data_IF_271047248139
#
_entry.id   IF_271047248139
#
_cell.length_a   1.000
_cell.length_b   1.000
_cell.length_c   1.000
_cell.angle_alpha   90.00
_cell.angle_beta   90.00
_cell.angle_gamma   90.00
#
_symmetry.space_group_name_H-M   'P 1'
#
loop_
_entity.id
_entity.type
_entity.pdbx_description
1 polymer ?
#
# COMPACT_ATOMS: atom_id res chain seq x y z
N UNK A 1 8.11 -11.06 19.12
CA UNK A 1 7.21 -9.96 18.31
C UNK A 1 6.73 -8.62 18.70
N UNK A 2 5.27 -9.62 19.51
CA UNK A 2 4.15 -9.44 20.18
C UNK A 2 4.78 -7.83 20.99
N UNK A 3 5.37 -8.16 22.00
CA UNK A 3 6.01 -7.21 22.79
C UNK A 3 7.39 -5.90 22.20
N UNK A 4 7.60 -6.30 21.40
CA UNK A 4 8.16 -5.08 20.01
C UNK A 4 7.27 -4.15 19.63
N UNK A 5 5.92 -4.96 18.77
CA UNK A 5 4.25 -4.01 18.69
C UNK A 5 4.17 -3.29 20.07
N UNK A 6 4.24 -3.45 21.08
CA UNK A 6 3.70 -3.06 21.98
C UNK A 6 4.32 -1.90 22.66
N UNK A 7 5.75 -1.77 22.42
CA UNK A 7 6.50 -0.90 22.86
C UNK A 7 6.70 -0.07 22.13
N UNK A 8 6.56 -0.26 20.71
CA UNK A 8 6.85 0.52 19.78
C UNK A 8 5.36 1.38 19.61
N UNK A 9 4.40 0.79 19.76
CA UNK A 9 3.08 1.42 19.76
C UNK A 9 2.80 2.32 20.73
N UNK A 10 3.50 2.33 22.44
CA UNK A 10 3.55 3.06 23.46
C UNK A 10 4.35 4.17 23.35
N UNK A 11 5.58 4.28 22.44
CA UNK A 11 6.49 4.94 22.32
C UNK A 11 6.01 5.65 21.24
N UNK A 12 5.28 5.47 20.01
CA UNK A 12 4.20 6.64 19.23
C UNK A 12 3.43 7.45 19.91
N UNK A 13 2.05 6.47 20.80
CA UNK A 13 1.54 6.83 21.56
C UNK A 13 1.99 8.32 23.01
N UNK A 14 3.28 8.25 23.42
CA UNK A 14 4.04 9.29 24.29
C UNK A 14 4.28 10.60 22.87
N UNK A 15 4.31 10.78 21.86
CA UNK A 15 4.93 11.31 20.75
C UNK A 15 3.54 11.92 20.17
N UNK A 16 2.93 11.59 19.69
CA UNK A 16 1.58 12.50 19.32
C UNK A 16 0.40 12.13 20.16
N UNK A 17 -0.08 13.09 20.07
CA UNK A 17 -2.13 13.38 20.85
C UNK A 17 -2.84 12.84 19.86
N UNK A 18 -2.52 12.25 18.32
CA UNK A 18 -3.54 11.64 17.49
C UNK A 18 -3.78 10.50 17.41
N UNK A 19 -5.10 10.31 18.00
CA UNK A 19 -5.66 8.58 17.83
C UNK A 19 -6.10 8.83 16.69
N UNK A 20 -4.88 7.95 15.37
CA UNK A 20 -5.43 7.82 14.04
C UNK A 20 -6.81 6.64 14.47
N UNK A 21 -7.61 6.66 13.17
CA UNK A 21 -8.73 5.85 12.84
C UNK A 21 -8.37 5.26 11.15
N UNK A 22 -7.51 5.74 10.78
CA UNK A 22 -6.94 5.56 9.03
C UNK A 22 -5.72 5.68 9.50
N UNK A 23 -5.35 4.55 8.64
CA UNK A 23 -3.85 3.77 8.23
C UNK A 23 -3.74 4.33 6.87
N UNK A 24 -2.40 4.63 6.39
CA UNK A 24 -2.52 4.81 4.78
C UNK A 24 -1.13 4.81 4.94
N UNK A 25 -0.62 3.91 3.75
CA UNK A 25 0.66 3.28 3.28
C UNK A 25 1.11 3.73 1.57
N UNK A 26 2.15 5.07 1.43
CA UNK A 26 2.17 6.11 0.50
C UNK A 26 3.53 4.96 -0.09
N UNK A 27 2.89 4.61 -1.34
CA UNK A 27 3.89 4.32 -2.63
C UNK A 27 4.80 5.12 -3.32
N UNK A 28 6.34 4.14 -4.43
CA UNK A 28 6.99 5.24 -4.62
C UNK A 28 6.52 6.68 -5.79
N UNK A 29 6.91 7.98 -5.73
CA UNK A 29 5.98 8.63 -6.02
C UNK A 29 5.23 9.27 -5.93
N UNK A 30 4.46 8.47 -4.68
CA UNK A 30 2.91 9.15 -4.25
C UNK A 30 2.75 9.70 -2.76
N UNK A 31 3.54 10.52 -2.47
CA UNK A 31 3.98 11.93 -1.23
C UNK A 31 2.87 12.64 -1.77
N UNK A 32 2.90 13.19 -2.44
CA UNK A 32 1.49 14.28 -2.29
C UNK A 32 0.67 14.61 -1.81
N UNK A 33 -0.08 13.02 -1.03
CA UNK A 33 -1.23 12.64 -0.13
C UNK A 33 -0.70 13.52 0.77
N UNK A 34 0.50 13.37 1.52
CA UNK A 34 0.86 14.49 2.81
C UNK A 34 0.40 15.83 2.71
N UNK A 35 0.76 16.25 1.43
CA UNK A 35 0.51 17.82 1.31
C UNK A 35 -0.72 18.44 1.90
N UNK A 36 -2.00 17.70 1.55
CA UNK A 36 -3.48 17.23 1.94
C UNK A 36 -3.73 16.71 3.62
N UNK A 37 -2.13 16.61 4.00
CA UNK A 37 -2.85 16.05 5.43
C UNK A 37 -2.38 17.63 6.39
N UNK A 38 -3.38 17.72 7.31
CA UNK A 38 -2.81 19.19 8.39
C UNK A 38 -2.57 18.18 9.04
N UNK A 39 -0.75 18.69 9.70
CA UNK A 39 0.17 17.62 10.08
C UNK A 39 -0.03 18.02 11.35
N UNK A 40 0.39 16.96 12.53
CA UNK A 40 0.37 17.60 13.66
C UNK A 40 1.80 17.13 14.24
N UNK A 41 1.84 16.01 13.86
CA UNK A 41 3.25 15.07 14.54
C UNK A 41 3.57 14.47 13.09
N UNK A 42 5.25 14.48 12.66
CA UNK A 42 5.97 13.44 12.34
C UNK A 42 6.91 13.16 13.32
N UNK A 43 7.18 11.75 12.96
CA UNK A 43 7.70 11.14 13.86
C UNK A 43 9.17 9.83 12.60
N UNK A 44 10.34 10.58 12.53
CA UNK A 44 11.20 9.66 11.60
C UNK A 44 11.68 7.92 12.27
N UNK A 45 11.43 7.13 10.86
CA UNK A 45 11.16 6.19 11.36
C UNK A 45 12.98 5.49 12.69
N UNK A 46 13.76 5.93 12.00
CA UNK A 46 15.20 5.87 13.09
C UNK A 46 15.05 6.02 14.31
N UNK A 47 13.90 6.72 14.65
CA UNK A 47 13.72 7.33 16.01
C UNK A 47 13.01 6.38 17.13
N UNK A 48 12.29 5.33 16.44
CA UNK A 48 11.10 4.85 16.68
C UNK A 48 11.79 3.32 16.94
N UNK A 49 11.59 2.67 18.15
CA UNK A 49 12.19 1.56 18.53
C UNK A 49 11.93 0.47 17.45
N UNK A 50 12.18 -0.95 17.37
CA UNK A 50 11.93 -1.87 16.58
C UNK A 50 11.32 -1.94 15.18
N UNK A 51 11.82 -0.24 14.58
CA UNK A 51 11.03 -0.11 12.95
C UNK A 51 12.13 -0.03 12.30
N UNK A 52 11.74 -0.74 10.78
CA UNK A 52 12.45 -0.68 9.99
C UNK A 52 12.91 0.73 9.28
N UNK A 53 14.18 0.69 8.82
CA UNK A 53 14.67 1.76 8.35
C UNK A 53 14.60 2.28 6.75
N UNK A 54 14.14 2.88 6.34
CA UNK A 54 14.36 2.96 4.77
C UNK A 54 15.49 3.01 3.88
N UNK A 55 15.73 2.41 3.30
CA UNK A 55 16.88 2.21 2.39
C UNK A 55 16.69 2.46 0.87
N UNK A 56 15.81 3.41 0.30
CA UNK A 56 15.37 3.79 -0.94
C UNK A 56 15.17 5.35 -0.46
N UNK A 57 15.95 5.69 -1.63
CA UNK A 57 16.27 7.11 -1.48
C UNK A 57 14.58 8.52 -2.07
N UNK A 58 14.25 7.13 -2.38
CA UNK A 58 12.38 8.40 -2.54
C UNK A 58 11.87 8.19 -1.51
N UNK A 59 11.95 7.56 -0.27
CA UNK A 59 11.55 7.68 0.99
C UNK A 59 11.83 8.58 1.79
N UNK A 60 10.93 9.34 2.24
CA UNK A 60 11.09 10.18 3.22
C UNK A 60 11.32 9.79 4.97
N UNK A 61 10.92 8.16 4.95
CA UNK A 61 11.12 7.57 5.96
C UNK A 61 10.78 8.04 7.87
N UNK A 62 9.21 8.62 7.29
CA UNK A 62 8.89 9.18 8.48
C UNK A 62 6.84 9.01 8.90
N UNK A 63 6.62 8.49 9.99
CA UNK A 63 5.41 8.52 10.22
C UNK A 63 5.02 9.78 10.38
N UNK A 64 3.64 10.55 9.84
CA UNK A 64 2.94 11.12 9.39
C UNK A 64 1.29 11.33 10.58
N UNK A 65 1.20 12.10 11.56
CA UNK A 65 0.42 12.16 12.12
C UNK A 65 -0.65 13.67 12.05
N UNK A 66 -2.24 13.62 11.66
CA UNK A 66 -2.77 14.76 11.43
C UNK A 66 -3.45 13.92 10.90
N UNK A 67 -4.84 15.19 10.35
CA UNK A 67 -6.27 14.57 9.91
C UNK A 67 -5.77 15.27 8.33
N UNK A 68 -6.85 14.26 7.63
CA UNK A 68 -7.41 14.23 6.16
C UNK A 68 -8.96 13.77 5.87
N UNK A 69 -9.53 15.07 5.33
CA UNK A 69 -10.93 14.30 5.30
C UNK A 69 -11.67 14.63 6.09
N UNK A 70 -11.62 15.33 7.43
CA UNK A 70 -12.35 15.49 8.79
C UNK A 70 -11.45 14.19 9.66
N UNK A 71 -10.90 13.03 8.92
CA UNK A 71 -10.60 11.98 10.00
C UNK A 71 -9.37 12.41 10.38
N UNK A 72 -8.93 11.76 11.54
CA UNK A 72 -7.22 11.42 12.14
C UNK A 72 -6.49 10.24 11.09
N UNK A 73 -5.39 10.64 10.91
CA UNK A 73 -5.13 9.53 9.65
C UNK A 73 -3.24 9.30 10.75
N UNK A 74 -2.88 8.18 10.03
CA UNK A 74 -1.01 7.67 10.68
C UNK A 74 -1.33 7.36 8.86
N UNK A 75 0.51 8.18 8.53
CA UNK A 75 0.50 8.04 7.12
C UNK A 75 2.15 7.63 7.05
N UNK A 76 2.36 6.45 7.03
CA UNK A 76 4.26 6.42 5.92
C UNK A 76 4.23 6.52 4.97
N UNK A 77 5.05 7.55 4.96
CA UNK A 77 5.76 8.48 4.06
C UNK A 77 7.16 7.66 3.67
N UNK A 78 6.96 6.94 3.05
CA UNK A 78 8.04 5.56 2.40
C UNK A 78 7.48 4.71 3.58
N UNK A 79 7.42 3.83 2.43
CA UNK A 79 7.65 1.73 2.81
C UNK A 79 8.60 0.88 2.52
N UNK A 80 8.44 -0.08 3.34
CA UNK A 80 9.53 -1.02 3.12
C UNK A 80 9.27 -2.18 2.31
N UNK A 81 10.07 -2.84 1.76
CA UNK A 81 9.86 -3.75 0.87
C UNK A 81 11.10 -5.07 1.28
N UNK A 82 10.56 -6.41 0.79
CA UNK A 82 11.53 -7.36 0.45
C UNK A 82 12.31 -7.13 -0.08
N UNK A 83 12.78 -6.60 -1.16
CA UNK A 83 13.70 -6.74 -1.78
C UNK A 83 15.36 -5.81 -1.40
N UNK A 84 14.75 -4.87 -0.08
CA UNK A 84 15.30 -4.24 0.69
C UNK A 84 16.71 -4.95 1.54
N UNK A 85 16.13 -6.51 1.78
CA UNK A 85 16.84 -7.59 2.55
C UNK A 85 16.05 -7.37 4.06
N UNK A 86 14.60 -7.04 4.03
CA UNK A 86 13.99 -7.17 5.10
C UNK A 86 13.23 -8.38 4.66
N UNK A 87 12.81 -9.16 5.67
CA UNK A 87 11.41 -10.58 5.57
C UNK A 87 10.29 -9.51 5.75
N UNK A 88 9.05 -10.96 5.70
CA UNK A 88 7.77 -10.31 5.28
C UNK A 88 7.33 -9.41 6.66
N UNK A 89 7.80 -9.95 8.07
CA UNK A 89 7.44 -10.22 9.07
C UNK A 89 7.90 -8.57 9.58
N UNK A 90 8.88 -8.25 9.28
CA UNK A 90 9.80 -6.98 8.81
C UNK A 90 8.88 -5.94 8.11
N UNK A 91 8.89 -6.33 6.83
CA UNK A 91 8.35 -5.41 6.20
C UNK A 91 6.57 -4.90 6.37
N UNK A 92 6.03 -5.57 6.96
CA UNK A 92 4.38 -5.38 7.56
C UNK A 92 4.32 -4.89 9.48
N UNK A 93 5.35 -4.99 9.77
CA UNK A 93 5.69 -4.64 11.09
C UNK A 93 4.83 -3.57 11.74
N UNK A 94 5.39 -2.16 10.66
CA UNK A 94 4.28 -1.19 10.92
C UNK A 94 3.00 -1.07 10.82
N UNK A 95 2.20 -2.02 10.28
CA UNK A 95 0.92 -2.29 9.98
C UNK A 95 0.06 -2.87 11.31
N UNK A 96 0.65 -3.38 11.76
CA UNK A 96 0.65 -4.44 12.92
C UNK A 96 0.72 -3.49 14.33
N UNK A 97 1.64 -2.23 13.93
CA UNK A 97 1.66 -1.32 15.26
C UNK A 97 0.64 -0.15 14.95
N UNK A 98 0.18 0.05 13.62
CA UNK A 98 -0.92 1.07 13.39
C UNK A 98 -1.96 0.93 13.66
N UNK A 99 -2.48 -0.64 14.02
CA UNK A 99 -3.45 -1.67 14.82
C UNK A 99 -3.63 -1.15 15.91
N UNK A 100 -2.39 -1.16 16.37
CA UNK A 100 -2.36 -0.99 18.47
C UNK A 100 -2.67 0.31 18.33
N UNK A 101 -2.43 1.78 17.46
CA UNK A 101 -2.49 3.19 17.67
C UNK A 101 -4.01 3.40 17.56
N UNK A 102 -4.83 2.28 17.08
CA UNK A 102 -6.12 2.20 17.08
C UNK A 102 -6.93 2.62 15.46
N UNK A 103 -5.96 2.30 14.44
CA UNK A 103 -6.07 2.24 12.74
C UNK A 103 -7.52 1.20 13.00
N UNK A 104 -8.87 1.81 12.33
CA UNK A 104 -9.89 0.97 11.92
C UNK A 104 -10.22 0.45 10.03
N UNK A 105 -9.41 1.26 9.50
CA UNK A 105 -9.14 1.28 8.05
C UNK A 105 -7.65 1.36 7.58
N UNK A 106 -7.19 0.51 6.81
CA UNK A 106 -5.89 0.55 5.88
C UNK A 106 -6.01 1.29 4.18
N UNK A 107 -5.18 1.89 4.07
CA UNK A 107 -5.28 2.71 2.63
C UNK A 107 -4.00 2.38 2.10
N UNK A 108 -3.66 1.69 0.88
CA UNK A 108 -2.07 1.38 -0.12
C UNK A 108 -2.02 2.27 -1.10
N UNK A 109 -1.34 2.76 -1.42
CA UNK A 109 -0.95 3.40 -2.95
C UNK A 109 0.11 2.82 -3.19
N UNK A 110 0.47 2.48 -4.31
CA UNK A 110 1.75 1.95 -5.53
C UNK A 110 1.66 2.29 -6.81
N UNK A 111 2.86 2.43 -7.30
CA UNK A 111 3.40 2.22 -8.56
C UNK A 111 3.11 0.66 -9.23
N UNK A 112 2.66 0.56 -10.36
CA UNK A 112 2.94 -0.71 -10.83
C UNK A 112 2.86 -1.04 -12.33
N UNK A 113 3.21 -2.14 -12.97
CA UNK A 113 3.45 -2.70 -14.41
C UNK A 113 2.06 -3.13 -14.61
N UNK A 114 1.52 -2.85 -15.63
CA UNK A 114 -0.38 -3.15 -16.58
C UNK A 114 0.24 -4.73 -17.03
N UNK A 115 -0.09 -5.64 -17.09
CA UNK A 115 -0.07 -6.87 -17.66
C UNK A 115 -1.52 -6.90 -18.16
N UNK A 116 -2.79 -6.01 -17.81
CA UNK A 116 -4.21 -6.48 -18.61
C UNK A 116 -3.85 -5.32 -20.15
N UNK A 117 -3.93 -5.93 -21.33
CA UNK A 117 -3.88 -5.45 -22.72
C UNK A 117 -4.84 -4.28 -22.83
N UNK A 118 -5.80 -3.53 -21.87
CA UNK A 118 -6.99 -2.50 -22.42
C UNK A 118 -6.14 -1.86 -21.22
N UNK A 119 -4.98 -1.99 -20.09
CA UNK A 119 -4.38 -0.61 -19.66
C UNK A 119 -3.64 -0.20 -20.11
N UNK A 120 -3.59 1.38 -20.00
CA UNK A 120 -2.95 2.45 -20.20
C UNK A 120 -1.89 2.91 -19.74
N UNK A 121 -0.64 3.22 -19.81
CA UNK A 121 0.13 4.15 -18.86
C UNK A 121 -0.34 5.18 -18.30
N UNK A 122 -0.03 5.32 -17.75
CA UNK A 122 -0.94 6.60 -16.39
C UNK A 122 -2.27 6.21 -15.97
N UNK A 123 -3.06 5.23 -15.99
CA UNK A 123 -4.17 4.71 -15.54
C UNK A 123 -3.88 4.34 -14.37
N UNK A 124 -4.97 4.93 -13.54
CA UNK A 124 -5.40 4.48 -11.63
C UNK A 124 -6.29 2.79 -12.00
N UNK A 125 -5.75 2.48 -11.50
CA UNK A 125 -6.17 0.82 -11.09
C UNK A 125 -6.78 0.65 -9.29
N UNK A 126 -7.89 0.33 -9.08
CA UNK A 126 -8.12 0.23 -7.42
C UNK A 126 -8.12 -1.33 -7.81
N UNK A 127 -7.54 -1.92 -6.68
CA UNK A 127 -7.11 -2.98 -6.80
C UNK A 127 -8.85 -4.21 -6.15
N UNK A 128 -9.02 -4.72 -6.24
CA UNK A 128 -10.15 -5.99 -5.83
C UNK A 128 -9.89 -7.17 -5.42
N UNK A 129 -8.64 -7.49 -6.10
CA UNK A 129 -8.05 -8.63 -5.61
C UNK A 129 -6.40 -8.96 -5.91
N UNK A 130 -5.73 -9.77 -5.18
CA UNK A 130 -4.02 -10.03 -5.26
C UNK A 130 -3.52 -11.63 -5.74
N UNK A 131 -2.30 -12.01 -6.04
CA UNK A 131 -1.71 -12.99 -6.09
C UNK A 131 -0.46 -12.51 -5.29
N UNK A 132 -0.46 -13.54 -4.67
CA UNK A 132 0.86 -13.66 -3.92
C UNK A 132 2.11 -14.41 -4.15
N UNK A 133 3.01 -13.96 -5.04
CA UNK A 133 4.04 -14.62 -5.26
C UNK A 133 5.33 -13.77 -4.38
N UNK A 134 4.97 -13.70 -3.37
CA UNK A 134 6.43 -13.86 -2.35
C UNK A 134 6.81 -14.76 -1.86
N UNK A 135 7.94 -15.17 -1.68
CA UNK A 135 8.47 -16.52 -1.12
C UNK A 135 7.61 -17.24 0.36
N UNK A 136 6.81 -16.64 0.46
CA UNK A 136 6.03 -17.11 1.62
C UNK A 136 4.82 -15.85 1.85
N UNK A 137 4.44 -16.17 3.40
CA UNK A 137 3.36 -15.36 4.39
C UNK A 137 4.15 -14.75 4.91
N UNK A 138 3.31 -13.43 5.45
CA UNK A 138 4.14 -12.69 7.10
C UNK A 138 3.81 -13.37 8.14
N UNK A 139 2.86 -13.97 7.68
CA UNK A 139 1.97 -14.67 9.00
C UNK A 139 2.61 -16.43 9.21
N UNK A 140 3.52 -16.82 8.69
CA UNK A 140 4.04 -18.20 8.72
C UNK A 140 5.27 -18.14 10.33
N UNK A 141 4.93 -18.81 10.72
CA UNK A 141 5.35 -18.99 12.54
C UNK A 141 4.48 -19.35 13.37
N UNK A 142 4.68 -19.03 14.68
CA UNK A 142 3.58 -19.14 15.68
C UNK A 142 2.65 -17.64 15.36
N UNK A 143 1.21 -17.88 15.36
CA UNK A 143 0.58 -16.81 15.27
C UNK A 143 0.48 -16.33 16.45
N UNK A 144 -0.02 -14.99 16.03
CA UNK A 144 -0.62 -14.03 17.60
C UNK A 144 -1.71 -13.73 17.61
N UNK A 145 -1.96 -14.57 18.33
CA UNK A 145 -3.64 -14.85 18.86
C UNK A 145 -4.86 -13.50 19.40
N UNK A 146 -3.66 -12.42 20.10
CA UNK A 146 -4.26 -11.80 20.11
C UNK A 146 -5.02 -10.33 18.75
N UNK A 147 -4.11 -10.91 17.93
CA UNK A 147 -3.75 -9.72 16.77
C UNK A 147 -4.81 -10.42 15.34
N UNK A 148 -5.57 -11.83 15.71
CA UNK A 148 -6.26 -12.50 14.90
C UNK A 148 -6.29 -14.07 14.79
N UNK A 149 -6.87 -14.71 13.95
CA UNK A 149 -7.19 -16.34 13.99
C UNK A 149 -5.50 -16.91 13.03
N UNK A 150 -5.41 -18.11 13.42
CA UNK A 150 -4.31 -18.74 12.96
C UNK A 150 -4.54 -18.84 11.36
N UNK A 151 -6.04 -18.72 11.08
CA UNK A 151 -6.16 -19.11 9.41
C UNK A 151 -7.09 -18.02 8.90
N UNK A 152 -6.68 -16.63 8.88
CA UNK A 152 -7.59 -15.83 8.23
C UNK A 152 -8.15 -15.77 7.00
N UNK A 153 -9.66 -15.72 6.71
CA UNK A 153 -10.53 -16.03 5.57
C UNK A 153 -10.21 -14.47 4.50
N UNK A 154 -9.48 -14.62 3.35
CA UNK A 154 -9.28 -13.96 1.92
C UNK A 154 -9.70 -13.60 0.90
N UNK A 155 -11.16 -14.39 1.40
CA UNK A 155 -11.99 -13.97 0.07
C UNK A 155 -12.41 -12.61 -0.23
N UNK A 156 -12.40 -11.98 0.54
CA UNK A 156 -12.38 -10.69 0.44
C UNK A 156 -11.15 -9.73 0.72
N UNK A 157 -9.81 -9.70 0.52
CA UNK A 157 -9.20 -9.29 0.76
C UNK A 157 -9.35 -7.65 0.56
N UNK A 158 -9.92 -6.86 -0.14
CA UNK A 158 -10.26 -5.57 0.14
C UNK A 158 -11.69 -5.14 0.12
N UNK A 159 -11.62 -3.95 0.72
CA UNK A 159 -13.67 -4.15 1.27
C UNK A 159 -14.14 -3.31 -0.14
N UNK A 160 -15.66 -4.24 -0.63
CA UNK A 160 -15.79 -3.92 -1.38
C UNK A 160 -17.04 -2.61 -1.40
N UNK A 161 -17.17 -1.65 -0.29
CA UNK A 161 -18.05 -0.73 -0.23
C UNK A 161 -16.89 0.38 -0.11
N UNK A 162 -15.62 0.17 -0.48
CA UNK A 162 -14.42 1.63 -0.11
C UNK A 162 -14.51 1.49 -1.99
N UNK A 163 -13.84 0.18 -2.78
CA UNK A 163 -13.94 0.02 -3.74
C UNK A 163 -15.28 0.92 -4.80
N UNK A 164 -16.22 0.52 -4.31
CA UNK A 164 -17.83 0.93 -5.04
C UNK A 164 -17.66 2.50 -4.67
N UNK A 165 -17.39 3.21 -3.74
CA UNK A 165 -17.59 4.46 -3.05
C UNK A 165 -16.40 5.50 -4.10
N UNK A 166 -15.08 4.28 -4.34
CA UNK A 166 -13.90 4.66 -5.33
C UNK A 166 -14.39 5.05 -6.53
N UNK A 167 -15.05 4.20 -6.60
CA UNK A 167 -15.45 4.60 -8.34
C UNK A 167 -16.65 5.08 -8.51
N UNK A 168 -17.27 5.62 -7.55
CA UNK A 168 -18.52 6.31 -7.79
C UNK A 168 -17.84 7.85 -7.45
N UNK A 169 -16.81 8.02 -6.80
CA UNK A 169 -16.05 9.23 -6.92
C UNK A 169 -15.31 9.69 -7.96
N UNK A 170 -14.43 8.32 -8.59
CA UNK A 170 -14.38 8.71 -9.82
C UNK A 170 -14.73 9.06 -10.49
N UNK A 171 -15.79 8.40 -10.92
CA UNK A 171 -16.85 8.92 -12.04
C UNK A 171 -16.98 10.83 -11.92
N UNK A 172 -17.37 10.79 -10.16
CA UNK A 172 -17.95 12.19 -10.02
C UNK A 172 -16.73 13.54 -10.74
N UNK A 173 -15.76 12.57 -10.14
CA UNK A 173 -14.51 13.93 -10.87
C UNK A 173 -13.85 13.79 -12.23
N UNK A 174 -14.74 12.92 -13.11
CA UNK A 174 -14.38 12.39 -14.53
C UNK A 174 -13.09 11.69 -14.60
N UNK A 175 -12.77 10.49 -13.55
CA UNK A 175 -11.61 10.45 -13.31
C UNK A 175 -11.12 8.87 -13.84
N UNK A 176 -10.87 8.67 -15.10
CA UNK A 176 -10.86 7.59 -15.59
C UNK A 176 -10.02 6.27 -14.63
N UNK A 177 -11.15 5.25 -13.78
CA UNK A 177 -10.53 4.22 -13.10
C UNK A 177 -10.64 2.84 -14.25
N UNK A 178 -9.39 1.75 -13.58
CA UNK A 178 -9.82 0.17 -13.62
C UNK A 178 -10.59 -0.68 -12.62
N UNK A 179 -10.72 -2.12 -12.19
CA UNK A 179 -10.86 -2.60 -11.05
C UNK A 179 -9.63 -3.92 -11.76
N UNK A 180 -9.10 -4.03 -10.87
CA UNK A 180 -8.46 -4.93 -11.19
C UNK A 180 -7.63 -5.86 -10.20
N UNK A 181 -6.87 -7.02 -10.38
CA UNK A 181 -6.04 -8.39 -9.74
C UNK A 181 -4.87 -7.68 -9.92
N UNK A 182 -3.64 -7.43 -8.64
CA UNK A 182 -2.79 -7.32 -8.28
C UNK A 182 -2.02 -8.40 -8.00
N UNK A 183 -0.81 -8.57 -8.69
CA UNK A 183 0.30 -9.69 -8.20
C UNK A 183 1.36 -9.21 -7.66
N UNK A 184 1.93 -9.52 -5.94
CA UNK A 184 3.28 -9.09 -5.29
C UNK A 184 4.17 -9.93 -5.76
N UNK A 185 5.24 -9.41 -6.16
CA UNK A 185 6.77 -10.17 -6.37
C UNK A 185 8.22 -9.88 -5.64
N UNK A 186 8.53 -10.52 -5.11
CA UNK A 186 10.21 -10.03 -4.72
C UNK A 186 10.84 -9.00 -5.28
N UNK A 187 10.52 -8.54 -6.60
CA UNK A 187 11.38 -7.93 -7.17
C UNK A 187 13.23 -8.01 -6.73
N UNK A 188 14.26 -7.31 -6.96
CA UNK A 188 14.32 -6.04 -7.36
C UNK A 188 14.41 -5.83 -9.08
N UNK A 189 14.61 -6.98 -9.46
CA UNK A 189 14.36 -6.54 -11.09
C UNK A 189 13.10 -6.44 -11.76
N UNK A 190 12.80 -5.84 -12.70
CA UNK A 190 12.03 -5.96 -13.33
C UNK A 190 11.21 -7.40 -14.21
N UNK A 191 10.35 -7.25 -14.53
CA UNK A 191 10.07 -8.34 -14.90
C UNK A 191 10.24 -8.86 -16.53
N UNK A 192 10.75 -9.91 -16.79
CA UNK A 192 10.83 -10.25 -18.10
C UNK A 192 9.81 -10.65 -18.95
N UNK A 193 9.68 -10.39 -20.25
CA UNK A 193 8.33 -10.61 -21.32
C UNK A 193 7.84 -11.83 -20.79
N UNK A 194 8.61 -13.06 -20.59
CA UNK A 194 8.19 -14.40 -20.40
C UNK A 194 7.50 -14.02 -18.44
N UNK A 195 8.15 -13.19 -17.56
CA UNK A 195 7.14 -13.25 -16.11
C UNK A 195 5.89 -12.01 -16.45
N UNK A 196 5.83 -11.42 -17.34
CA UNK A 196 4.74 -10.60 -17.91
C UNK A 196 3.69 -11.42 -18.17
N UNK A 197 4.07 -12.30 -19.29
CA UNK A 197 2.87 -13.31 -19.41
C UNK A 197 2.59 -14.03 -18.77
N UNK A 198 3.68 -14.64 -17.74
CA UNK A 198 2.96 -15.58 -16.95
C UNK A 198 2.32 -15.10 -15.58
N UNK A 199 2.51 -13.91 -15.17
CA UNK A 199 1.69 -13.32 -14.01
C UNK A 199 0.29 -12.75 -15.01
N UNK A 200 0.00 -12.91 -16.44
CA UNK A 200 -1.27 -12.54 -16.80
C UNK A 200 -1.91 -13.75 -17.19
N UNK A 201 -1.50 -14.81 -17.20
CA UNK A 201 -2.22 -15.84 -17.46
C UNK A 201 -2.76 -16.35 -16.01
N UNK A 202 -2.12 -16.20 -15.12
CA UNK A 202 -2.86 -16.93 -13.58
C UNK A 202 -3.63 -15.73 -13.32
N UNK A 203 -3.95 -14.66 -13.96
CA UNK A 203 -4.97 -13.78 -13.75
C UNK A 203 -4.83 -12.08 -13.34
N UNK A 204 -3.44 -11.75 -13.02
CA UNK A 204 -3.30 -10.69 -12.62
C UNK A 204 -3.22 -9.83 -13.94
N UNK A 205 -3.89 -8.51 -13.15
CA UNK A 205 -3.79 -7.12 -14.31
C UNK A 205 -3.02 -6.06 -13.76
N UNK A 206 -2.22 -6.39 -12.77
CA UNK A 206 -0.88 -5.57 -12.63
C UNK A 206 0.26 -6.41 -11.81
N UNK A 207 1.30 -5.75 -11.94
CA UNK A 207 2.51 -6.53 -10.76
C UNK A 207 3.56 -5.40 -10.39
N UNK A 208 3.77 -5.84 -9.26
CA UNK A 208 4.47 -4.76 -8.91
C UNK A 208 4.97 -5.31 -7.16
N UNK A 209 5.95 -4.77 -6.34
CA UNK A 209 6.83 -5.41 -4.99
C UNK A 209 6.23 -5.19 -4.13
N UNK A 210 4.94 -5.07 -3.46
CA UNK A 210 4.93 -4.20 -2.75
C UNK A 210 3.15 -4.58 -2.54
N UNK A 211 2.24 -4.35 -1.11
CA UNK A 211 0.74 -4.42 -1.05
C UNK A 211 0.61 -5.09 -0.41
N UNK A 212 0.74 -6.61 -1.28
CA UNK A 212 0.00 -8.12 -0.65
C UNK A 212 0.53 -8.05 0.71
N UNK A 213 1.85 -8.08 1.22
CA UNK A 213 2.38 -8.31 2.43
C UNK A 213 1.52 -7.67 3.98
N UNK A 214 1.40 -6.24 3.53
CA UNK A 214 0.50 -5.38 4.28
C UNK A 214 -0.84 -5.86 3.95
N UNK A 215 -1.74 -5.89 3.17
CA UNK A 215 -3.09 -6.62 2.85
C UNK A 215 -3.26 -7.41 3.92
N UNK A 216 -2.44 -8.49 3.80
CA UNK A 216 -2.02 -9.97 4.50
C UNK A 216 -2.49 -9.97 5.72
N UNK A 217 -1.49 -9.05 6.65
CA UNK A 217 -1.41 -8.67 7.75
C UNK A 217 -2.51 -7.58 8.28
N UNK A 218 -3.12 -6.83 7.41
CA UNK A 218 -4.22 -6.11 7.89
C UNK A 218 -5.40 -6.83 8.29
N UNK A 219 -6.01 -7.59 6.84
CA UNK A 219 -7.01 -8.67 6.87
C UNK A 219 -6.55 -9.52 7.95
N UNK A 220 -5.59 -10.49 8.51
CA UNK A 220 -4.97 -11.22 9.42
C UNK A 220 -5.64 -9.96 11.17
N UNK A 221 -5.84 -9.02 11.24
CA UNK A 221 -6.37 -8.70 12.50
C UNK A 221 -7.59 -7.42 11.88
N UNK A 222 -8.16 -8.11 11.15
CA UNK A 222 -10.00 -7.54 11.06
C UNK A 222 -9.59 -6.49 10.58
N UNK A 223 -8.77 -5.51 9.35
CA UNK A 223 -8.91 -4.44 9.12
C UNK A 223 -8.86 -4.32 7.92
N UNK A 224 -10.34 -3.60 7.52
CA UNK A 224 -10.84 -3.56 5.90
C UNK A 224 -9.50 -2.80 5.05
N UNK A 225 -9.37 -3.26 3.87
CA UNK A 225 -8.13 -2.59 3.06
C UNK A 225 -8.88 -1.70 1.88
N UNK A 226 -8.55 -1.05 1.85
CA UNK A 226 -8.50 -0.19 0.48
C UNK A 226 -7.09 -0.07 -0.75
N UNK A 227 -6.70 -0.39 -1.72
CA UNK A 227 -5.48 -0.27 -2.25
C UNK A 227 -5.68 0.10 -3.83
N UNK A 228 -4.63 1.03 -4.32
CA UNK A 228 -5.19 2.10 -5.32
C UNK A 228 -3.50 2.14 -6.79
N UNK A 229 -3.71 1.80 -7.82
CA UNK A 229 -2.34 1.79 -7.97
C UNK A 229 -2.38 2.51 -9.01
N UNK A 230 -1.08 2.98 -9.39
CA UNK A 230 -1.05 3.73 -10.54
C UNK A 230 -0.03 3.28 -11.65
N UNK A 231 -0.39 2.86 -12.52
CA UNK A 231 0.00 1.85 -14.46
C UNK A 231 1.18 2.63 -14.58
N UNK A 232 2.01 2.18 -14.65
CA UNK A 232 3.60 3.07 -15.06
C UNK A 232 4.37 2.55 -16.20
N UNK A 233 3.92 1.34 -16.07
CA UNK A 233 4.43 0.40 -18.24
C UNK A 233 3.73 -0.23 -18.00
N UNK A 234 3.98 -1.19 -19.44
CA UNK A 234 3.42 -2.14 -19.92
C UNK A 234 4.26 -3.10 -20.06
N UNK A 235 3.63 -4.34 -19.06
CA UNK A 235 4.47 -5.80 -19.64
C UNK A 235 3.07 -6.48 -20.53
N UNK A 236 3.08 -5.89 -21.64
CA UNK A 236 2.17 -6.39 -22.99
C UNK A 236 2.54 -6.71 -23.80
N UNK A 237 2.50 -8.15 -24.23
CA UNK A 237 3.20 -8.28 -26.01
C UNK A 237 3.05 -7.57 -26.80
N UNK A 238 4.32 -6.63 -27.55
CA UNK A 238 4.21 -5.54 -28.32
C UNK A 238 4.26 -4.07 -27.94
N UNK A 239 3.80 -4.30 -26.65
CA UNK A 239 4.11 -3.08 -25.68
C UNK A 239 4.88 -2.86 -24.67
N UNK A 240 5.81 -3.70 -25.14
CA UNK A 240 6.84 -4.04 -23.54
C UNK A 240 8.03 -2.32 -24.04
N UNK A 241 8.27 -2.04 -23.06
CA UNK A 241 9.63 -0.93 -23.78
C UNK A 241 10.11 -1.07 -22.30
N UNK A 242 11.54 -0.72 -22.18
CA UNK A 242 12.67 -0.58 -21.21
C UNK A 242 12.23 0.41 -20.90
N UNK A 243 12.42 0.56 -19.41
CA UNK A 243 11.71 1.15 -18.22
C UNK A 243 12.51 1.20 -17.32
N UNK A 244 13.02 2.77 -16.90
CA UNK A 244 14.24 3.33 -15.90
C UNK A 244 13.36 3.26 -14.32
N UNK A 245 13.69 3.44 -13.15
CA UNK A 245 12.95 3.71 -11.88
C UNK A 245 12.60 5.57 -12.13
N UNK A 246 13.29 6.07 -12.72
CA UNK A 246 12.90 7.61 -13.45
C UNK A 246 11.44 7.61 -14.06
N UNK A 247 11.52 6.89 -14.76
CA UNK A 247 10.21 6.88 -15.69
C UNK A 247 9.00 6.56 -14.93
N UNK A 248 9.17 5.26 -13.90
CA UNK A 248 8.22 5.59 -12.95
C UNK A 248 8.03 6.16 -12.00
N UNK A 249 8.66 6.68 -11.69
CA UNK A 249 8.73 8.72 -10.71
C UNK A 249 7.63 9.65 -11.64
N UNK A 250 8.12 9.59 -12.64
CA UNK A 250 7.61 10.49 -13.63
C UNK A 250 6.00 10.16 -13.64
N UNK A 251 5.63 9.09 -14.34
CA UNK A 251 4.57 8.77 -15.05
C UNK A 251 3.58 8.67 -13.40
N UNK A 252 4.40 8.30 -12.13
CA UNK A 252 3.19 8.09 -10.62
C UNK A 252 3.14 9.42 -10.62
N UNK A 253 4.21 10.56 -10.58
CA UNK A 253 4.16 11.79 -10.02
C UNK A 253 2.57 12.77 -11.11
N UNK A 254 3.25 12.55 -12.17
CA UNK A 254 2.07 13.02 -13.33
C UNK A 254 0.22 12.49 -12.61
N UNK A 255 0.47 11.31 -12.04
CA UNK A 255 -1.00 11.11 -12.01
C UNK A 255 -1.29 10.49 -10.54
N UNK A 256 -0.54 11.03 -9.53
CA UNK A 256 -0.54 11.37 -8.15
C UNK A 256 -1.37 12.19 -8.25
N UNK A 257 -1.71 13.58 -8.25
CA UNK A 257 -2.86 14.65 -8.05
C UNK A 257 -4.39 13.94 -8.04
N UNK A 258 -4.41 13.00 -9.20
CA UNK A 258 -6.11 12.30 -9.39
C UNK A 258 -6.03 11.39 -8.57
N UNK A 259 -4.92 10.39 -8.17
CA UNK A 259 -5.03 9.28 -6.73
C UNK A 259 -5.37 9.71 -5.61
N UNK A 260 -4.61 11.25 -5.21
CA UNK A 260 -4.55 11.94 -4.09
C UNK A 260 -6.30 12.66 -3.72
N UNK A 261 -6.99 12.84 -5.05
CA UNK A 261 -8.52 13.19 -4.80
C UNK A 261 -9.27 12.16 -4.48
N UNK A 262 -9.44 11.06 -5.44
CA UNK A 262 -9.92 9.85 -5.05
C UNK A 262 -9.66 9.25 -3.62
N UNK A 263 -8.70 9.47 -3.08
CA UNK A 263 -8.06 8.66 -1.41
C UNK A 263 -8.93 9.58 -0.89
N UNK A 264 -8.46 11.16 -1.03
CA UNK A 264 -9.18 12.35 0.07
C UNK A 264 -10.74 11.90 0.14
N UNK A 265 -11.32 12.20 -0.60
CA UNK A 265 -12.66 12.33 -0.72
C UNK A 265 -13.30 10.90 -0.16
N UNK A 266 -12.72 9.72 -0.68
CA UNK A 266 -13.18 8.40 0.38
C UNK A 266 -12.67 8.86 1.43
N UNK A 267 -11.31 9.04 1.88
CA UNK A 267 -11.18 9.25 3.55
C UNK A 267 -12.62 10.06 4.10
N UNK A 268 -13.11 10.95 3.68
CA UNK A 268 -14.02 11.92 3.88
C UNK A 268 -15.45 11.33 4.44
N UNK A 269 -15.55 10.56 3.06
CA UNK A 269 -17.13 9.96 3.20
C UNK A 269 -17.77 8.49 4.21
N UNK A 270 -16.07 8.19 4.69
CA UNK A 270 -15.88 6.97 5.48
C UNK A 270 -16.04 7.20 6.43
#
# INVERSE_FOLDING_TARGET
MLEAIKETAAFIQAKTSIQPTIGIILGTGLGGLVKEIEIVDEIPYETIPNFPVSTVESHSGKLIFGRLGGKNVVAMQGRFHYYEGYNLQQVTFPVRVMKLLGIERLFVSNASGGVNPDFAVGEIMIMNDHINLFPGSPLIGKNLDELGPRFPDMSDPYDESMIQMAKTIADELSIKVSVGCYAGLTGPTLETPSEYKYVRVIGADAVGMSTVPEVIVARHMSIPCFAISIITDLGVPGKIKKVSVQDVIEVASRQEPKMTQIMKELISRI
#
